data_IF_961598997859
#
_entry.id   IF_961598997859
#
_cell.length_a   1.000
_cell.length_b   1.000
_cell.length_c   1.000
_cell.angle_alpha   90.00
_cell.angle_beta   90.00
_cell.angle_gamma   90.00
#
_symmetry.space_group_name_H-M   'P 1'
#
loop_
_entity.id
_entity.type
_entity.pdbx_description
1 polymer ?
#
# COMPACT_ATOMS: atom_id res chain seq x y z
N UNK A 1 -35.84 -33.85 82.90
CA UNK A 1 -36.57 -33.05 81.57
C UNK A 1 -34.98 -32.34 80.92
N UNK A 2 -33.95 -31.54 81.46
CA UNK A 2 -32.76 -30.63 81.22
C UNK A 2 -31.65 -31.48 80.37
N UNK A 3 -31.57 -33.15 80.41
CA UNK A 3 -30.82 -33.64 80.05
C UNK A 3 -30.89 -33.95 78.50
N UNK A 4 -32.27 -34.08 78.28
CA UNK A 4 -32.69 -34.46 77.09
C UNK A 4 -32.99 -33.33 76.09
N UNK A 5 -32.78 -32.13 76.57
CA UNK A 5 -33.07 -31.19 75.54
C UNK A 5 -31.55 -30.68 75.04
N UNK A 6 -30.23 -30.91 76.52
CA UNK A 6 -29.68 -30.85 75.61
C UNK A 6 -28.84 -32.01 74.54
N UNK A 7 -29.28 -33.07 74.46
CA UNK A 7 -28.77 -33.97 73.97
C UNK A 7 -29.42 -33.99 72.34
N UNK A 8 -30.96 -33.45 71.83
CA UNK A 8 -31.72 -33.21 71.13
C UNK A 8 -31.34 -31.95 70.36
N UNK A 9 -30.36 -30.87 71.11
CA UNK A 9 -29.51 -29.64 70.55
C UNK A 9 -28.18 -29.95 69.95
N UNK A 10 -27.51 -30.97 70.35
CA UNK A 10 -26.38 -31.33 69.90
C UNK A 10 -26.59 -32.33 68.72
N UNK A 11 -27.97 -33.22 68.87
CA UNK A 11 -27.94 -33.92 67.35
C UNK A 11 -28.61 -32.64 65.60
N UNK A 12 -28.91 -31.59 66.90
CA UNK A 12 -29.61 -30.61 65.40
C UNK A 12 -28.23 -29.88 65.21
N UNK A 13 -27.26 -29.99 66.02
CA UNK A 13 -25.85 -28.94 65.69
C UNK A 13 -25.49 -29.61 64.78
N UNK A 14 -25.33 -31.08 64.56
CA UNK A 14 -24.47 -32.00 63.79
C UNK A 14 -25.18 -32.18 62.36
N UNK A 15 -26.32 -31.96 62.28
CA UNK A 15 -26.40 -32.12 61.22
C UNK A 15 -26.79 -30.81 60.34
N UNK A 16 -27.13 -29.48 61.21
CA UNK A 16 -26.79 -28.22 60.72
C UNK A 16 -25.54 -28.04 59.98
N UNK A 17 -24.15 -28.88 60.63
CA UNK A 17 -22.54 -28.51 60.39
C UNK A 17 -22.43 -29.78 59.09
N UNK A 18 -23.25 -30.89 59.25
CA UNK A 18 -22.82 -31.52 58.15
C UNK A 18 -23.62 -31.09 57.24
N UNK A 19 -24.85 -30.14 57.13
CA UNK A 19 -25.38 -29.97 55.97
C UNK A 19 -24.94 -28.52 55.51
N UNK A 20 -24.20 -27.89 56.41
CA UNK A 20 -23.20 -26.88 55.55
C UNK A 20 -21.81 -27.59 54.94
N UNK A 21 -20.96 -28.77 55.74
CA UNK A 21 -20.16 -28.95 55.24
C UNK A 21 -20.46 -29.80 53.54
N UNK A 22 -21.75 -30.56 53.90
CA UNK A 22 -22.46 -30.55 52.16
C UNK A 22 -22.18 -29.66 50.88
N UNK A 23 -23.01 -28.71 51.66
CA UNK A 23 -23.04 -27.56 50.47
C UNK A 23 -22.11 -26.68 50.10
N UNK A 24 -20.92 -26.67 51.15
CA UNK A 24 -19.64 -26.26 51.03
C UNK A 24 -18.81 -27.21 49.64
N UNK A 25 -19.20 -28.74 50.00
CA UNK A 25 -18.35 -29.76 48.88
C UNK A 25 -18.64 -29.69 47.54
N UNK A 26 -20.54 -29.12 47.71
CA UNK A 26 -21.14 -29.26 46.67
C UNK A 26 -20.72 -27.73 45.91
N UNK A 27 -20.83 -27.25 46.48
CA UNK A 27 -19.98 -25.58 45.74
C UNK A 27 -18.29 -25.68 45.62
N UNK A 28 -18.15 -26.35 45.94
CA UNK A 28 -16.58 -26.08 45.69
C UNK A 28 -16.27 -27.17 44.27
N UNK A 29 -17.20 -28.40 44.35
CA UNK A 29 -17.07 -29.39 42.69
C UNK A 29 -17.95 -28.57 41.73
N UNK A 30 -18.67 -27.67 42.03
CA UNK A 30 -19.59 -26.82 40.92
C UNK A 30 -18.62 -25.45 40.54
N UNK A 31 -17.76 -25.53 41.47
CA UNK A 31 -16.81 -24.40 40.60
C UNK A 31 -15.83 -25.01 40.47
N UNK A 32 -14.76 -25.87 40.75
CA UNK A 32 -14.25 -26.73 40.14
C UNK A 32 -14.47 -27.36 38.84
N UNK A 33 -15.82 -27.60 38.43
CA UNK A 33 -16.16 -27.82 37.30
C UNK A 33 -16.27 -27.11 36.29
N UNK A 34 -16.79 -25.90 36.73
CA UNK A 34 -16.70 -24.78 36.12
C UNK A 34 -15.45 -24.18 35.54
N UNK A 35 -14.38 -24.35 36.32
CA UNK A 35 -13.03 -24.01 36.05
C UNK A 35 -12.38 -25.06 35.30
N UNK A 36 -13.00 -26.02 35.10
CA UNK A 36 -12.70 -27.42 34.04
C UNK A 36 -13.36 -26.55 32.23
N UNK A 37 -14.41 -26.63 32.69
CA UNK A 37 -15.12 -25.83 31.71
C UNK A 37 -14.46 -24.85 31.10
N UNK A 38 -14.01 -24.04 31.55
CA UNK A 38 -13.80 -22.36 31.58
C UNK A 38 -11.84 -22.80 30.45
N UNK A 39 -11.02 -23.96 31.37
CA UNK A 39 -9.73 -24.13 30.72
C UNK A 39 -10.01 -24.62 29.89
N UNK A 40 -11.03 -25.54 29.34
CA UNK A 40 -11.36 -26.57 28.19
C UNK A 40 -11.43 -25.66 27.16
N UNK A 41 -12.58 -24.57 27.30
CA UNK A 41 -12.92 -23.73 26.44
C UNK A 41 -11.57 -22.46 26.00
N UNK A 42 -11.15 -22.45 27.08
CA UNK A 42 -9.58 -21.36 26.56
C UNK A 42 -8.90 -21.70 25.50
N UNK A 43 -8.75 -23.18 25.69
CA UNK A 43 -7.84 -23.60 25.04
C UNK A 43 -8.05 -24.68 23.75
N UNK A 44 -9.51 -24.63 23.44
CA UNK A 44 -10.04 -25.32 22.36
C UNK A 44 -9.47 -24.91 20.84
N UNK A 45 -10.30 -25.51 19.42
CA UNK A 45 -9.73 -24.74 18.73
C UNK A 45 -10.87 -24.38 18.48
N UNK A 46 -11.53 -23.56 17.20
CA UNK A 46 -12.00 -22.97 17.18
C UNK A 46 -12.83 -23.41 16.13
N UNK A 47 -14.21 -23.68 15.67
CA UNK A 47 -14.33 -24.46 13.93
C UNK A 47 -13.64 -25.82 13.80
N UNK A 48 -14.39 -26.52 13.35
CA UNK A 48 -14.11 -27.92 12.47
C UNK A 48 -13.78 -27.11 10.77
N UNK A 49 -14.38 -26.81 10.42
CA UNK A 49 -14.72 -26.30 8.59
C UNK A 49 -12.94 -25.47 8.43
N UNK A 50 -12.91 -26.66 7.53
CA UNK A 50 -11.58 -25.86 6.68
C UNK A 50 -11.48 -24.69 5.62
N UNK A 51 -12.48 -23.71 5.97
CA UNK A 51 -12.40 -22.79 5.65
C UNK A 51 -12.71 -21.93 6.10
N UNK A 52 -11.30 -20.67 6.27
CA UNK A 52 -10.89 -19.53 6.54
C UNK A 52 -11.89 -18.41 6.99
N UNK A 53 -12.06 -17.96 7.92
CA UNK A 53 -13.18 -17.04 8.22
C UNK A 53 -12.53 -15.43 9.15
N UNK A 54 -13.12 -14.55 8.28
CA UNK A 54 -12.79 -12.93 8.21
C UNK A 54 -13.56 -12.71 9.37
N UNK A 55 -13.20 -12.03 10.83
CA UNK A 55 -14.00 -11.33 11.70
C UNK A 55 -13.68 -9.56 11.24
N UNK A 56 -14.54 -9.36 11.66
CA UNK A 56 -14.24 -7.47 11.55
C UNK A 56 -14.64 -6.76 12.42
N UNK A 57 -13.94 -6.27 13.01
CA UNK A 57 -14.16 -5.33 14.33
C UNK A 57 -13.82 -3.75 13.79
N UNK A 58 -14.91 -3.13 13.77
CA UNK A 58 -14.90 -1.55 13.76
C UNK A 58 -14.95 -0.72 14.27
N UNK A 59 -14.77 0.23 13.96
CA UNK A 59 -14.52 1.82 15.47
C UNK A 59 -15.70 1.93 16.06
N UNK A 60 -15.29 2.25 17.44
CA UNK A 60 -16.87 1.97 18.33
C UNK A 60 -16.94 0.50 18.99
N UNK A 61 -16.87 -0.25 18.06
CA UNK A 61 -17.12 -1.81 18.28
C UNK A 61 -16.88 -2.09 19.95
N UNK A 62 -18.04 -2.49 20.44
CA UNK A 62 -17.59 -2.67 22.29
C UNK A 62 -17.66 -4.32 21.97
N UNK A 63 -17.12 -5.01 23.24
CA UNK A 63 -16.69 -6.47 22.94
C UNK A 63 -18.00 -7.53 22.31
N UNK A 64 -19.17 -6.39 23.31
CA UNK A 64 -20.39 -8.05 23.20
C UNK A 64 -20.88 -7.69 21.79
N UNK A 65 -20.28 -6.33 20.68
CA UNK A 65 -20.55 -6.61 19.41
C UNK A 65 -19.70 -7.32 18.58
N UNK A 66 -18.54 -7.36 18.96
CA UNK A 66 -17.56 -8.32 18.12
C UNK A 66 -17.84 -9.97 18.63
N UNK A 67 -18.07 -10.44 19.54
CA UNK A 67 -18.92 -11.74 20.16
C UNK A 67 -19.62 -11.43 19.10
N UNK A 68 -20.80 -10.72 18.90
CA UNK A 68 -22.38 -11.21 18.05
C UNK A 68 -21.71 -11.43 16.68
N UNK A 69 -20.49 -10.31 16.15
CA UNK A 69 -19.98 -10.71 14.93
C UNK A 69 -19.44 -12.00 14.49
N UNK A 70 -18.55 -12.23 15.70
CA UNK A 70 -18.18 -13.77 15.66
C UNK A 70 -18.80 -14.88 15.63
N UNK A 71 -20.10 -14.83 16.45
CA UNK A 71 -21.41 -15.58 16.03
C UNK A 71 -21.64 -15.74 14.52
N UNK A 72 -21.65 -14.86 14.02
CA UNK A 72 -22.30 -14.43 12.67
C UNK A 72 -21.50 -15.18 11.50
N UNK A 73 -20.01 -15.14 12.05
CA UNK A 73 -19.52 -15.91 11.07
C UNK A 73 -19.10 -17.38 11.64
N UNK A 74 -20.06 -17.91 12.37
CA UNK A 74 -20.46 -19.39 12.46
C UNK A 74 -19.43 -20.02 13.58
N UNK A 75 -18.76 -18.78 14.91
CA UNK A 75 -18.01 -19.08 15.80
C UNK A 75 -19.09 -19.37 16.45
N UNK A 76 -19.40 -20.82 16.80
CA UNK A 76 -20.05 -21.42 18.02
C UNK A 76 -19.83 -21.68 19.55
N UNK A 77 -18.94 -21.91 19.47
CA UNK A 77 -18.08 -22.49 20.62
C UNK A 77 -17.94 -21.45 21.67
N UNK A 78 -17.84 -22.52 22.88
CA UNK A 78 -18.39 -21.20 24.26
C UNK A 78 -19.69 -20.84 24.16
N UNK A 79 -19.83 -20.39 25.67
CA UNK A 79 -20.93 -19.35 26.31
C UNK A 79 -20.39 -18.07 26.08
N UNK A 80 -20.71 -17.08 25.80
CA UNK A 80 -21.03 -15.76 25.84
C UNK A 80 -20.39 -15.55 27.30
N UNK A 81 -20.66 -16.18 28.12
CA UNK A 81 -19.79 -15.72 29.71
C UNK A 81 -18.31 -16.09 30.02
N UNK A 82 -17.94 -17.02 29.24
CA UNK A 82 -16.48 -17.59 28.93
C UNK A 82 -16.01 -17.01 28.36
N UNK A 83 -16.32 -16.64 27.22
CA UNK A 83 -15.81 -15.14 26.11
C UNK A 83 -15.53 -13.92 26.78
N UNK A 84 -15.97 -13.54 27.95
CA UNK A 84 -16.19 -12.36 28.46
C UNK A 84 -14.74 -12.53 29.49
N UNK A 85 -15.44 -13.85 30.89
CA UNK A 85 -13.70 -14.24 31.65
C UNK A 85 -12.79 -14.39 30.80
N UNK A 86 -12.57 -14.69 29.59
CA UNK A 86 -10.73 -14.81 29.00
C UNK A 86 -10.66 -13.41 28.62
N UNK A 87 -11.73 -12.90 28.15
CA UNK A 87 -11.37 -11.76 27.69
C UNK A 87 -11.22 -10.64 28.77
N UNK A 88 -11.81 -10.61 30.07
CA UNK A 88 -11.38 -9.98 31.23
C UNK A 88 -9.68 -10.45 31.80
N UNK A 89 -9.50 -11.94 31.81
CA UNK A 89 -8.46 -12.95 32.16
C UNK A 89 -7.22 -11.73 31.30
N UNK A 90 -6.97 -11.81 29.96
CA UNK A 90 -6.22 -11.33 29.25
C UNK A 90 -6.13 -9.58 29.56
N UNK A 91 -7.11 -8.88 29.56
CA UNK A 91 -7.24 -7.48 29.70
C UNK A 91 -7.48 -6.83 27.89
N UNK A 92 -8.48 -7.49 27.22
CA UNK A 92 -8.76 -7.26 25.86
C UNK A 92 -9.76 -6.34 25.72
N UNK A 93 -10.72 -6.15 26.76
CA UNK A 93 -12.04 -6.01 27.06
C UNK A 93 -12.25 -4.28 26.24
N UNK A 94 -10.67 -3.80 26.79
CA UNK A 94 -10.79 -2.18 26.28
C UNK A 94 -9.71 -1.62 25.24
N UNK A 95 -9.05 -3.09 24.63
CA UNK A 95 -7.46 -2.91 23.78
C UNK A 95 -8.24 -3.51 22.48
N UNK A 96 -9.29 -3.52 22.10
CA UNK A 96 -9.83 -4.30 20.96
C UNK A 96 -9.10 -3.62 19.53
N UNK A 97 -8.16 -3.90 19.02
CA UNK A 97 -7.94 -3.38 17.35
C UNK A 97 -8.72 -3.34 16.70
N UNK A 98 -8.91 -1.85 15.68
CA UNK A 98 -9.97 -2.11 14.52
C UNK A 98 -9.21 -3.25 13.83
N UNK A 99 -10.32 -3.53 12.59
CA UNK A 99 -9.55 -4.25 11.54
C UNK A 99 -10.69 -5.57 11.06
N UNK A 100 -9.74 -6.02 10.29
CA UNK A 100 -10.19 -7.26 9.67
C UNK A 100 -8.81 -8.69 10.11
N UNK A 101 -9.41 -9.83 10.71
CA UNK A 101 -8.74 -10.92 11.67
C UNK A 101 -9.35 -12.07 10.43
N UNK A 102 -8.52 -12.82 10.36
CA UNK A 102 -8.25 -14.00 9.84
C UNK A 102 -8.52 -14.49 11.06
N UNK A 103 -10.02 -15.64 10.94
CA UNK A 103 -9.75 -16.86 12.04
C UNK A 103 -9.82 -18.13 11.24
N UNK A 104 -8.55 -18.60 11.27
CA UNK A 104 -7.58 -19.78 10.74
C UNK A 104 -8.54 -21.36 11.57
N UNK A 105 -8.52 -21.98 10.62
CA UNK A 105 -8.32 -23.39 11.47
C UNK A 105 -7.31 -23.85 12.46
N UNK A 106 -7.71 -24.31 13.47
CA UNK A 106 -7.29 -24.50 15.31
C UNK A 106 -6.54 -23.61 15.95
N UNK A 107 -7.16 -22.08 15.48
CA UNK A 107 -6.72 -21.12 16.26
C UNK A 107 -8.20 -21.55 17.46
N UNK A 108 -7.09 -20.83 18.87
CA UNK A 108 -8.36 -21.26 19.85
C UNK A 108 -8.81 -19.73 20.24
N UNK A 109 -9.75 -19.95 21.68
CA UNK A 109 -10.79 -18.61 21.97
C UNK A 109 -9.45 -17.62 22.15
N UNK A 110 -8.38 -18.23 23.53
CA UNK A 110 -7.49 -17.31 23.93
C UNK A 110 -6.07 -16.75 22.86
N UNK A 111 -5.79 -17.18 21.66
CA UNK A 111 -5.34 -17.04 20.65
C UNK A 111 -5.62 -15.70 19.52
N UNK A 112 -7.48 -16.40 19.85
CA UNK A 112 -7.96 -15.06 19.06
C UNK A 112 -7.82 -13.66 19.80
N UNK A 113 -8.23 -13.98 21.28
CA UNK A 113 -8.58 -13.04 21.73
C UNK A 113 -6.94 -11.62 21.69
N UNK A 114 -5.55 -12.81 21.94
CA UNK A 114 -4.71 -11.81 22.11
C UNK A 114 -4.15 -11.40 20.29
N UNK A 115 -4.97 -12.19 19.68
CA UNK A 115 -4.58 -11.80 18.20
C UNK A 115 -5.77 -10.22 17.79
N UNK A 116 -6.32 -10.25 18.64
CA UNK A 116 -7.49 -8.72 18.46
C UNK A 116 -6.61 -7.45 19.39
N UNK A 117 -6.23 -7.99 20.33
CA UNK A 117 -5.30 -7.22 21.43
C UNK A 117 -4.18 -6.60 20.50
N UNK A 118 -3.24 -7.76 19.88
CA UNK A 118 -1.87 -7.59 19.44
C UNK A 118 -2.38 -6.83 17.95
N UNK A 119 -3.42 -6.55 17.55
CA UNK A 119 -3.50 -5.66 16.66
C UNK A 119 -3.00 -6.33 15.01
N UNK A 120 -2.98 -7.79 14.90
CA UNK A 120 -2.57 -8.64 13.93
C UNK A 120 -3.52 -8.93 12.77
N UNK A 121 -4.04 -7.68 12.61
CA UNK A 121 -5.19 -7.44 10.88
C UNK A 121 -4.20 -8.14 9.72
N UNK A 122 -5.33 -8.32 8.53
CA UNK A 122 -5.31 -8.74 7.39
C UNK A 122 -4.96 -7.26 6.66
N UNK A 123 -3.65 -7.50 6.02
CA UNK A 123 -2.84 -6.50 5.24
C UNK A 123 -2.98 -6.41 4.03
N UNK A 124 -3.70 -5.89 3.31
CA UNK A 124 -3.32 -5.66 2.14
C UNK A 124 -2.39 -4.66 1.45
N UNK A 125 -2.48 -4.85 -0.01
CA UNK A 125 -1.20 -3.83 -0.44
C UNK A 125 -1.88 -3.05 -1.96
N UNK A 126 -1.36 -2.43 -1.96
CA UNK A 126 -1.68 -1.51 -3.40
C UNK A 126 -0.15 -1.26 -4.26
N UNK A 127 -0.07 -1.40 -5.43
CA UNK A 127 1.35 -1.32 -6.00
C UNK A 127 1.22 -0.28 -6.69
N UNK A 128 1.74 1.00 -6.83
CA UNK A 128 1.75 2.05 -7.64
C UNK A 128 3.19 1.84 -8.59
N UNK A 129 2.75 1.37 -9.89
CA UNK A 129 3.72 1.03 -10.41
C UNK A 129 4.62 2.12 -11.33
N UNK A 130 5.86 1.61 -11.65
CA UNK A 130 6.92 2.92 -12.26
C UNK A 130 6.01 3.10 -13.57
N UNK A 131 6.75 4.35 -14.21
CA UNK A 131 5.94 4.71 -15.51
C UNK A 131 4.62 5.32 -15.34
N UNK A 132 3.70 4.69 -14.47
CA UNK A 132 1.82 5.45 -14.33
C UNK A 132 1.77 6.81 -14.44
N UNK A 133 0.44 6.92 -15.37
CA UNK A 133 0.44 8.42 -14.85
C UNK A 133 -0.97 8.46 -13.85
N UNK A 134 -1.14 9.88 -13.72
CA UNK A 134 -2.12 9.85 -12.51
C UNK A 134 -3.84 9.19 -12.49
N UNK A 135 -3.77 9.26 -14.58
CA UNK A 135 -4.89 8.87 -14.90
C UNK A 135 -4.70 7.26 -14.32
N UNK A 136 -3.73 6.27 -14.97
CA UNK A 136 -3.47 5.24 -14.61
C UNK A 136 -3.43 4.90 -13.40
N UNK A 137 -2.95 5.89 -11.89
CA UNK A 137 -3.04 5.58 -10.55
C UNK A 137 -4.41 5.87 -10.32
N UNK A 138 -5.67 6.79 -10.27
CA UNK A 138 -6.85 6.88 -9.95
C UNK A 138 -7.49 5.78 -10.87
N UNK A 139 -6.87 5.12 -11.61
CA UNK A 139 -8.01 3.62 -12.33
C UNK A 139 -7.42 2.87 -11.43
N UNK A 140 -6.75 2.38 -11.06
CA UNK A 140 -6.10 1.00 -9.95
C UNK A 140 -6.62 1.39 -9.10
N UNK A 141 -6.52 2.23 -8.22
CA UNK A 141 -7.23 2.89 -6.79
C UNK A 141 -8.46 2.72 -7.13
N UNK A 142 -9.50 3.22 -7.84
CA UNK A 142 -10.90 2.74 -8.01
C UNK A 142 -11.03 1.50 -7.75
N UNK A 143 -10.22 0.39 -8.54
CA UNK A 143 -10.45 -1.32 -8.38
C UNK A 143 -10.57 -1.68 -6.45
N UNK A 144 -9.71 -1.25 -5.51
CA UNK A 144 -9.65 -1.84 -4.60
C UNK A 144 -10.50 -1.70 -3.58
N UNK A 145 -11.24 -2.67 -3.11
CA UNK A 145 -12.57 -3.11 -2.57
C UNK A 145 -12.22 -2.58 -0.89
N UNK A 146 -11.07 -2.49 -0.66
CA UNK A 146 -10.56 -2.74 0.52
C UNK A 146 -10.39 -1.31 1.16
N UNK A 147 -9.97 -0.17 0.07
CA UNK A 147 -9.75 1.16 0.05
C UNK A 147 -11.10 2.19 0.60
N UNK A 148 -11.10 3.14 2.06
CA UNK A 148 -12.25 3.98 1.55
C UNK A 148 -12.29 4.87 0.37
N UNK A 149 -12.76 4.80 -0.50
CA UNK A 149 -12.61 5.81 -2.41
C UNK A 149 -13.44 7.08 -1.18
N UNK A 150 -12.70 8.20 -1.22
CA UNK A 150 -12.36 9.23 -0.87
C UNK A 150 -11.83 10.51 -2.43
N UNK A 151 -11.01 9.93 -3.21
CA UNK A 151 -10.74 11.23 -4.51
C UNK A 151 -11.39 10.81 -5.60
N UNK A 152 -12.30 9.78 -5.82
CA UNK A 152 -12.91 9.52 -7.19
C UNK A 152 -13.38 10.39 -8.06
N UNK A 153 -14.23 11.17 -7.36
CA UNK A 153 -15.17 12.65 -7.58
C UNK A 153 -13.87 13.94 -7.93
N UNK A 154 -13.06 13.85 -7.28
CA UNK A 154 -12.07 14.83 -6.60
C UNK A 154 -11.19 15.44 -7.77
N UNK A 155 -11.08 16.21 -8.86
CA UNK A 155 -10.01 17.03 -9.66
C UNK A 155 -8.50 16.91 -8.82
N UNK A 156 -7.50 16.91 -9.89
CA UNK A 156 -6.14 16.90 -9.25
C UNK A 156 -5.48 18.24 -8.35
N UNK A 157 -6.14 19.44 -8.91
CA UNK A 157 -6.36 20.43 -8.17
C UNK A 157 -6.32 20.34 -6.44
N UNK A 158 -7.63 19.82 -6.50
CA UNK A 158 -8.49 19.80 -4.92
C UNK A 158 -7.51 18.65 -4.06
N UNK A 159 -7.44 17.43 -4.89
CA UNK A 159 -6.41 16.26 -4.54
C UNK A 159 -5.41 16.81 -3.93
N UNK A 160 -4.71 17.78 -4.54
CA UNK A 160 -3.12 18.26 -4.11
C UNK A 160 -3.30 19.03 -2.87
N UNK A 161 -4.74 20.25 -2.95
CA UNK A 161 -4.88 21.28 -2.05
C UNK A 161 -4.74 20.40 -0.83
N UNK A 162 -5.98 19.02 -0.51
CA UNK A 162 -6.35 18.35 0.04
C UNK A 162 -4.89 17.42 0.94
N UNK A 163 -3.76 17.28 0.17
CA UNK A 163 -2.26 16.91 0.43
C UNK A 163 -1.65 18.04 0.96
N UNK A 164 -2.29 19.28 1.19
CA UNK A 164 -1.17 20.13 1.65
C UNK A 164 -0.34 20.58 0.56
N UNK A 165 -0.63 20.51 -0.64
CA UNK A 165 0.15 20.59 -1.86
C UNK A 165 -0.19 21.55 -2.61
N UNK A 166 -1.10 22.95 -2.37
CA UNK A 166 -1.66 23.79 -3.27
C UNK A 166 -0.95 24.15 -4.34
N UNK A 167 -1.44 24.18 -5.92
CA UNK A 167 -0.99 24.94 -6.84
C UNK A 167 0.61 23.91 -7.90
N UNK A 168 0.47 22.58 -7.05
CA UNK A 168 1.18 21.66 -7.31
C UNK A 168 0.67 21.10 -8.04
N UNK A 169 1.32 20.48 -9.81
CA UNK A 169 0.73 19.48 -10.48
C UNK A 169 0.91 18.58 -9.92
N UNK A 170 -0.45 17.40 -9.81
CA UNK A 170 -0.60 15.66 -9.65
C UNK A 170 0.91 14.50 -10.14
N UNK A 171 0.81 14.87 -10.88
CA UNK A 171 1.95 14.20 -12.38
C UNK A 171 2.66 14.15 -11.79
N UNK A 172 3.90 12.53 -11.17
CA UNK A 172 5.31 12.61 -10.53
C UNK A 172 4.93 12.86 -9.78
N UNK A 173 4.09 12.71 -9.15
CA UNK A 173 4.22 13.00 -7.29
C UNK A 173 3.99 12.16 -6.52
N UNK A 174 3.78 10.81 -6.86
CA UNK A 174 3.51 9.44 -5.93
C UNK A 174 4.62 9.16 -6.19
N UNK A 175 5.49 8.53 -5.19
CA UNK A 175 6.42 7.52 -5.42
C UNK A 175 5.91 5.65 -5.67
N UNK A 176 6.57 5.06 -6.97
CA UNK A 176 6.05 3.97 -7.35
C UNK A 176 6.82 2.84 -6.02
N UNK A 177 5.73 2.38 -5.42
CA UNK A 177 6.26 1.34 -4.10
C UNK A 177 5.24 0.67 -3.98
N UNK A 178 5.16 -0.61 -3.14
CA UNK A 178 4.11 -1.28 -2.77
C UNK A 178 3.59 -1.12 -1.17
N UNK A 179 2.71 -0.21 -0.99
CA UNK A 179 1.85 0.48 -0.02
C UNK A 179 1.09 -0.86 0.90
N UNK A 180 1.28 -1.19 2.03
CA UNK A 180 0.31 -1.41 2.74
C UNK A 180 -0.29 -0.66 3.33
N UNK A 181 -1.95 -1.04 3.95
CA UNK A 181 -3.19 -0.55 4.27
C UNK A 181 -3.79 -1.93 4.90
N UNK A 182 -4.86 -1.55 6.23
CA UNK A 182 -5.95 -2.24 6.31
C UNK A 182 -7.27 -1.67 5.77
N UNK A 183 -7.93 -2.64 5.84
CA UNK A 183 -9.49 -2.68 5.74
C UNK A 183 -10.05 -0.74 5.88
N UNK A 184 -10.64 0.00 5.16
CA UNK A 184 -11.00 1.23 5.54
C UNK A 184 -10.05 2.39 5.90
N UNK A 185 -8.69 2.49 5.63
CA UNK A 185 -7.97 3.58 5.12
C UNK A 185 -8.11 3.83 3.64
N UNK A 186 -8.43 5.51 3.98
CA UNK A 186 -8.71 6.34 2.98
C UNK A 186 -7.74 6.01 1.82
N UNK A 187 -7.57 5.86 0.60
CA UNK A 187 -7.17 6.50 -0.67
C UNK A 187 -5.93 7.31 -0.85
N UNK A 188 -6.65 8.59 -0.03
CA UNK A 188 -6.00 9.94 0.05
C UNK A 188 -5.09 9.87 1.34
N UNK A 189 -4.67 8.78 1.99
CA UNK A 189 -4.31 8.66 3.24
C UNK A 189 -2.78 7.48 2.77
N UNK A 190 -3.34 6.93 1.69
CA UNK A 190 -2.19 6.38 1.20
C UNK A 190 -1.33 7.39 0.29
N UNK A 191 -2.01 7.39 -0.49
CA UNK A 191 -1.58 8.89 -1.38
C UNK A 191 -0.54 10.13 -0.98
N UNK A 192 -1.32 10.28 0.50
CA UNK A 192 0.01 10.97 1.14
C UNK A 192 1.19 10.60 1.74
N UNK A 193 1.15 9.31 1.98
CA UNK A 193 2.38 8.55 2.35
C UNK A 193 3.12 8.54 1.13
N UNK A 194 2.35 8.51 -0.73
CA UNK A 194 2.82 8.43 -1.45
C UNK A 194 3.76 9.69 -2.31
N UNK A 195 3.57 10.63 -1.88
CA UNK A 195 3.72 11.93 -2.10
C UNK A 195 5.15 11.88 -0.93
N UNK A 196 4.71 12.30 -0.08
CA UNK A 196 5.62 12.31 0.77
C UNK A 196 7.11 10.81 1.12
N UNK A 197 6.75 10.22 0.49
CA UNK A 197 7.97 9.43 0.12
C UNK A 197 8.45 9.90 -1.18
N UNK A 198 7.90 10.26 -2.04
CA UNK A 198 8.34 10.80 -3.43
C UNK A 198 9.38 12.13 -3.04
N UNK A 199 8.57 12.67 -2.34
CA UNK A 199 9.67 14.27 -1.44
C UNK A 199 10.90 13.72 -0.71
N UNK A 200 10.92 12.87 -0.16
CA UNK A 200 12.37 12.45 0.15
C UNK A 200 13.40 11.80 -0.89
N UNK A 201 12.57 11.09 -1.87
CA UNK A 201 13.57 10.30 -2.61
C UNK A 201 14.02 11.64 -3.42
N UNK A 202 13.28 12.09 -3.70
CA UNK A 202 13.30 13.13 -4.83
C UNK A 202 14.68 14.52 -4.07
N UNK A 203 14.15 14.23 -2.87
CA UNK A 203 15.43 15.61 -2.22
C UNK A 203 16.57 15.00 -2.21
N UNK A 204 16.12 13.83 -1.98
CA UNK A 204 17.91 12.79 -1.66
C UNK A 204 18.67 12.85 -2.97
N UNK A 205 17.60 12.25 -4.03
CA UNK A 205 18.50 12.13 -5.17
C UNK A 205 19.09 13.91 -5.61
N UNK A 206 18.49 14.99 -5.40
CA UNK A 206 18.68 16.33 -5.60
C UNK A 206 20.07 16.57 -4.99
N UNK A 207 20.24 16.21 -3.78
CA UNK A 207 21.25 16.88 -2.69
C UNK A 207 22.68 16.19 -3.35
N UNK A 208 22.46 14.92 -3.68
CA UNK A 208 23.56 14.23 -4.40
C UNK A 208 23.92 14.11 -5.83
N UNK A 209 22.94 14.50 -6.32
CA UNK A 209 23.91 15.43 -7.60
C UNK A 209 24.80 15.73 -8.19
N UNK A 210 25.22 15.27 -9.50
CA UNK A 210 26.21 15.87 -10.03
C UNK A 210 26.50 17.45 -10.12
N UNK A 211 27.53 18.21 -9.97
CA UNK A 211 27.68 19.28 -9.85
C UNK A 211 27.26 20.55 -11.09
N UNK A 212 27.51 19.64 -12.28
CA UNK A 212 27.67 19.88 -13.88
C UNK A 212 26.34 19.71 -14.31
N UNK A 213 24.72 19.58 -13.92
CA UNK A 213 23.77 19.69 -14.36
C UNK A 213 22.86 21.11 -15.13
N UNK A 214 22.22 20.73 -16.15
CA UNK A 214 21.94 21.68 -16.77
C UNK A 214 20.38 22.13 -15.88
N UNK A 215 20.10 20.93 -15.11
CA UNK A 215 19.26 21.17 -14.46
C UNK A 215 19.06 22.57 -13.03
N UNK A 216 18.04 22.71 -12.70
CA UNK A 216 17.89 24.27 -12.22
C UNK A 216 17.28 24.03 -11.15
N UNK A 217 16.66 23.02 -10.39
CA UNK A 217 15.32 22.62 -9.49
C UNK A 217 15.26 21.07 -9.47
N UNK A 218 15.42 20.63 -8.20
CA UNK A 218 14.82 19.11 -7.86
C UNK A 218 12.97 19.14 -8.89
N UNK A 219 12.63 20.16 -9.10
CA UNK A 219 11.51 20.07 -10.05
C UNK A 219 11.59 19.18 -11.66
N UNK A 220 13.16 20.51 -11.79
CA UNK A 220 13.40 19.79 -13.06
C UNK A 220 14.20 18.35 -13.69
N UNK A 221 14.50 18.20 -12.23
CA UNK A 221 15.29 16.70 -11.92
C UNK A 221 13.76 15.29 -12.01
N UNK A 222 12.82 15.62 -11.63
CA UNK A 222 11.91 14.84 -11.32
C UNK A 222 11.12 14.68 -12.96
N UNK A 223 10.88 15.89 -13.53
CA UNK A 223 10.76 16.15 -15.08
C UNK A 223 11.61 15.39 -15.79
N UNK A 224 12.73 15.22 -15.88
CA UNK A 224 13.23 14.05 -16.66
C UNK A 224 13.00 13.29 -15.78
N UNK A 225 13.15 12.89 -14.90
CA UNK A 225 13.37 11.35 -14.83
C UNK A 225 11.90 10.74 -15.04
N UNK A 226 10.99 11.51 -15.04
CA UNK A 226 9.59 11.25 -15.66
C UNK A 226 9.67 10.80 -17.35
N UNK A 227 10.52 11.30 -17.80
CA UNK A 227 11.05 10.98 -19.38
C UNK A 227 11.81 9.62 -19.59
N UNK A 228 12.47 9.54 -18.82
CA UNK A 228 13.68 8.69 -18.55
C UNK A 228 13.06 7.41 -18.47
N UNK A 229 12.05 7.34 -17.08
CA UNK A 229 11.29 6.14 -17.10
C UNK A 229 10.67 5.56 -18.06
N UNK A 230 9.71 6.35 -18.97
CA UNK A 230 8.99 5.87 -19.98
C UNK A 230 9.93 5.21 -21.02
N UNK A 231 11.22 5.94 -20.87
CA UNK A 231 12.10 5.06 -22.64
C UNK A 231 12.62 4.29 -22.59
N UNK A 232 12.88 3.60 -20.89
CA UNK A 232 13.86 2.15 -21.29
C UNK A 232 12.61 1.62 -19.74
N UNK A 233 12.77 0.40 -20.43
CA UNK A 233 12.41 -1.02 -19.08
C UNK A 233 13.60 -1.24 -18.86
N UNK A 234 14.69 -1.20 -19.43
CA UNK A 234 16.03 -1.80 -18.74
C UNK A 234 16.90 -0.68 -17.83
N UNK A 235 17.00 -0.82 -16.71
CA UNK A 235 17.11 -0.42 -15.58
C UNK A 235 19.16 -0.22 -15.88
N UNK A 236 19.55 -0.67 -16.26
CA UNK A 236 21.16 -0.58 -16.72
C UNK A 236 21.17 0.81 -17.80
N UNK A 237 20.33 0.79 -18.83
CA UNK A 237 20.64 1.99 -19.27
C UNK A 237 19.87 3.39 -19.05
N UNK A 238 18.97 3.42 -17.98
CA UNK A 238 19.04 4.68 -17.36
C UNK A 238 19.83 5.94 -17.73
N UNK A 239 20.94 5.18 -17.18
CA UNK A 239 22.07 6.74 -17.33
C UNK A 239 22.31 6.78 -18.10
N UNK A 240 22.50 6.07 -19.31
CA UNK A 240 22.77 6.43 -20.85
C UNK A 240 21.74 7.20 -21.56
N UNK A 241 20.47 7.15 -21.06
CA UNK A 241 19.26 7.77 -22.04
C UNK A 241 19.12 9.03 -21.22
N UNK A 242 19.38 9.19 -19.80
CA UNK A 242 19.55 10.26 -19.52
C UNK A 242 20.76 11.27 -19.66
N UNK A 243 22.06 10.38 -19.79
CA UNK A 243 22.91 11.14 -20.58
C UNK A 243 22.88 12.23 -21.90
N UNK A 244 22.12 11.31 -22.96
CA UNK A 244 21.57 12.04 -23.68
C UNK A 244 20.80 12.93 -23.96
N UNK A 245 19.98 13.05 -22.89
CA UNK A 245 19.42 14.40 -22.40
C UNK A 245 19.37 15.24 -22.11
N UNK A 246 20.31 14.85 -20.85
CA UNK A 246 21.36 16.00 -20.37
C UNK A 246 22.49 16.88 -21.46
N UNK A 247 22.75 16.09 -22.37
CA UNK A 247 23.75 16.58 -23.04
C UNK A 247 22.73 17.72 -24.02
N UNK A 248 21.28 17.48 -24.62
CA UNK A 248 20.76 17.61 -25.59
C UNK A 248 20.47 19.60 -24.93
N UNK A 249 19.60 19.33 -23.40
CA UNK A 249 19.57 20.08 -23.12
C UNK A 249 21.19 21.27 -22.73
N UNK A 250 22.48 21.00 -22.56
CA UNK A 250 23.28 21.74 -22.99
C UNK A 250 23.45 22.50 -24.08
N UNK A 251 22.99 21.55 -25.39
CA UNK A 251 23.66 22.18 -26.27
C UNK A 251 21.86 22.93 -27.19
N UNK A 252 20.77 23.37 -26.17
CA UNK A 252 19.79 24.04 -26.70
C UNK A 252 18.75 23.08 -27.57
N UNK A 253 19.39 21.62 -28.02
CA UNK A 253 18.82 20.62 -28.63
C UNK A 253 17.08 20.40 -28.29
N UNK A 254 15.99 20.25 -28.97
CA UNK A 254 15.11 19.25 -28.94
C UNK A 254 15.12 18.08 -28.16
N UNK A 255 14.30 17.61 -27.21
CA UNK A 255 14.44 16.05 -26.43
C UNK A 255 13.82 15.20 -27.62
N UNK A 256 12.77 15.13 -28.10
CA UNK A 256 12.44 14.42 -29.46
C UNK A 256 11.91 13.20 -28.85
N UNK A 257 11.65 13.43 -28.15
CA UNK A 257 11.03 11.63 -27.17
C UNK A 257 9.27 11.54 -27.47
N UNK A 258 9.01 10.13 -27.70
CA UNK A 258 7.45 10.23 -27.99
C UNK A 258 6.56 10.15 -27.00
N UNK A 259 6.69 9.87 -25.74
CA UNK A 259 6.28 9.57 -24.31
C UNK A 259 5.65 10.98 -23.99
N UNK A 260 6.49 12.16 -24.64
CA UNK A 260 6.20 13.10 -23.99
C UNK A 260 5.03 13.67 -24.72
N UNK A 261 5.15 13.68 -25.98
CA UNK A 261 3.89 13.91 -27.40
C UNK A 261 2.89 12.82 -26.48
N UNK A 262 3.08 11.50 -26.34
CA UNK A 262 2.03 10.98 -26.23
C UNK A 262 1.31 11.38 -25.06
N UNK A 263 1.83 11.69 -24.08
CA UNK A 263 1.30 12.11 -22.62
C UNK A 263 0.51 13.63 -23.07
N UNK A 264 0.90 14.39 -23.88
CA UNK A 264 0.24 15.49 -24.16
C UNK A 264 -0.84 15.04 -25.20
N UNK A 265 -1.07 14.00 -25.73
CA UNK A 265 -2.44 13.67 -27.00
C UNK A 265 -3.14 13.36 -25.54
N UNK A 266 -2.74 12.68 -23.86
CA UNK A 266 -4.08 12.69 -23.13
C UNK A 266 -4.86 11.39 -23.72
N UNK A 267 -6.24 11.32 -23.32
CA UNK A 267 -7.08 10.48 -23.83
C UNK A 267 -6.92 10.34 -25.32
N UNK A 268 -6.87 11.16 -26.07
CA UNK A 268 -6.80 11.48 -27.44
C UNK A 268 -6.12 10.45 -28.50
N UNK A 269 -4.39 9.66 -27.33
CA UNK A 269 -3.88 8.83 -27.79
C UNK A 269 -4.64 7.32 -27.91
N UNK A 270 -4.71 7.28 -29.45
CA UNK A 270 -5.41 5.80 -29.54
C UNK A 270 -4.30 4.57 -29.62
N UNK A 271 -3.28 4.72 -29.27
CA UNK A 271 -2.10 3.66 -29.43
C UNK A 271 -1.54 3.97 -30.76
N UNK A 272 -1.66 4.86 -31.50
CA UNK A 272 -0.28 4.63 -32.64
C UNK A 272 0.15 6.37 -33.05
N UNK A 273 1.09 6.57 -32.54
CA UNK A 273 1.71 7.77 -33.06
C UNK A 273 2.24 8.14 -34.71
N UNK A 274 1.36 9.19 -35.01
CA UNK A 274 1.56 9.77 -36.06
C UNK A 274 2.18 11.23 -36.39
N UNK A 275 2.94 11.04 -37.51
CA UNK A 275 3.53 12.31 -38.29
C UNK A 275 2.57 13.38 -37.85
N UNK A 276 1.49 13.84 -38.06
CA UNK A 276 0.65 15.02 -37.76
C UNK A 276 1.22 15.35 -36.09
N UNK A 277 1.03 14.23 -35.41
CA UNK A 277 1.22 14.56 -34.18
C UNK A 277 2.42 14.61 -33.57
N UNK A 278 3.60 14.22 -34.01
CA UNK A 278 5.12 15.00 -33.87
C UNK A 278 5.55 15.97 -34.43
N UNK A 279 4.19 16.41 -35.46
CA UNK A 279 4.24 18.34 -36.14
C UNK A 279 3.08 18.97 -35.22
N UNK A 280 2.19 18.88 -34.37
CA UNK A 280 1.44 19.46 -33.64
C UNK A 280 1.90 20.17 -32.39
N UNK A 281 1.89 21.08 -32.52
CA UNK A 281 2.88 22.14 -31.09
C UNK A 281 1.42 21.88 -29.95
N UNK A 282 2.35 21.33 -28.71
CA UNK A 282 1.62 21.56 -27.33
C UNK A 282 2.90 21.68 -26.27
N UNK A 283 2.75 22.39 -25.21
CA UNK A 283 3.44 22.45 -24.27
C UNK A 283 4.28 21.15 -23.74
N UNK A 284 3.57 20.14 -24.34
CA UNK A 284 4.50 18.77 -24.24
C UNK A 284 5.24 18.19 -25.30
N UNK A 285 5.07 19.21 -26.66
CA UNK A 285 5.79 18.40 -27.52
C UNK A 285 7.07 18.61 -27.85
N UNK A 286 8.06 17.90 -27.24
CA UNK A 286 9.64 17.86 -27.30
C UNK A 286 10.15 17.76 -28.27
N UNK A 287 9.22 17.44 -29.89
CA UNK A 287 9.74 17.49 -31.12
C UNK A 287 9.41 19.23 -31.90
N UNK A 288 8.93 19.75 -31.00
CA UNK A 288 8.32 21.20 -31.85
C UNK A 288 9.00 22.25 -30.76
N UNK A 289 9.15 21.99 -29.24
CA UNK A 289 10.08 22.70 -28.35
C UNK A 289 11.06 22.06 -27.80
N UNK A 290 12.08 23.40 -27.01
CA UNK A 290 13.01 23.12 -26.63
C UNK A 290 13.01 23.12 -25.31
N UNK A 291 13.90 22.27 -24.33
CA UNK A 291 13.58 21.73 -22.72
C UNK A 291 12.69 21.12 -22.33
N UNK A 292 12.66 20.75 -21.29
CA UNK A 292 11.68 20.31 -20.11
C UNK A 292 10.09 20.51 -20.46
N UNK A 293 9.34 19.59 -20.90
CA UNK A 293 7.81 19.81 -20.75
C UNK A 293 7.89 20.68 -19.22
N UNK A 294 6.46 20.91 -19.34
CA UNK A 294 6.13 21.99 -17.92
C UNK A 294 6.27 20.81 -16.73
N UNK A 295 5.64 19.93 -17.18
CA UNK A 295 5.46 18.86 -16.24
C UNK A 295 5.99 17.62 -16.36
N UNK A 296 6.56 16.53 -15.13
CA UNK A 296 6.31 14.88 -15.28
C UNK A 296 5.21 14.78 -16.19
N UNK A 297 5.54 13.53 -16.82
CA UNK A 297 4.81 12.89 -17.82
C UNK A 297 4.39 11.21 -16.49
N UNK A 298 4.85 10.76 -16.20
CA UNK A 298 4.88 9.52 -15.31
C UNK A 298 4.88 9.47 -13.84
N UNK A 299 4.63 8.81 -13.12
CA UNK A 299 5.44 8.71 -11.39
C UNK A 299 6.76 7.89 -12.27
N UNK A 300 8.12 8.71 -11.86
CA UNK A 300 9.22 7.85 -11.70
C UNK A 300 9.90 6.89 -10.42
N UNK A 301 10.49 5.86 -10.91
CA UNK A 301 10.89 5.19 -9.65
C UNK A 301 12.48 6.19 -9.49
N UNK A 302 12.80 5.17 -8.22
CA UNK A 302 14.32 5.52 -7.26
C UNK A 302 15.15 5.97 -8.55
N UNK A 303 15.18 4.54 -9.20
CA UNK A 303 16.34 4.25 -9.95
C UNK A 303 15.88 5.48 -10.89
N UNK A 304 14.91 6.17 -11.89
CA UNK A 304 14.85 6.88 -12.43
C UNK A 304 15.18 8.61 -12.46
N UNK A 305 14.95 8.27 -11.20
CA UNK A 305 15.64 9.63 -10.36
C UNK A 305 16.99 10.07 -10.33
N UNK A 306 17.67 8.81 -9.99
CA UNK A 306 18.69 8.93 -9.63
C UNK A 306 19.52 8.91 -11.14
N UNK A 307 19.26 8.32 -12.08
CA UNK A 307 19.80 8.22 -13.70
C UNK A 307 19.61 10.16 -14.17
N UNK A 308 18.57 10.85 -13.68
CA UNK A 308 18.35 12.31 -14.17
C UNK A 308 19.25 12.72 -13.13
N UNK A 309 19.75 11.97 -12.13
CA UNK A 309 20.74 13.61 -11.53
C UNK A 309 22.22 13.02 -11.78
N UNK A 310 22.14 11.67 -11.74
CA UNK A 310 23.51 10.82 -12.26
C UNK A 310 23.83 10.63 -13.75
N UNK A 311 23.74 11.03 -14.54
CA UNK A 311 23.81 10.79 -16.07
C UNK A 311 25.01 10.07 -16.10
N UNK A 312 25.49 8.83 -17.33
CA UNK A 312 26.01 8.65 -17.77
C UNK A 312 27.24 9.80 -18.35
N UNK A 313 28.71 9.81 -18.22
CA UNK A 313 29.10 10.82 -18.78
C UNK A 313 29.29 10.35 -20.32
N UNK A 314 29.87 10.96 -21.54
CA UNK A 314 30.04 10.52 -22.88
C UNK A 314 29.69 10.98 -24.19
N UNK A 315 29.50 11.27 -25.31
CA UNK A 315 29.29 11.63 -26.45
C UNK A 315 28.07 11.39 -27.34
N UNK A 316 27.30 10.55 -26.78
CA UNK A 316 26.00 9.92 -27.57
C UNK A 316 24.92 11.32 -27.60
N UNK A 317 24.69 11.43 -28.73
CA UNK A 317 23.20 12.59 -28.58
C UNK A 317 22.11 11.73 -28.83
N UNK A 318 22.10 10.41 -29.53
CA UNK A 318 21.17 9.93 -30.21
C UNK A 318 20.98 7.95 -29.61
N UNK A 319 19.75 7.65 -29.53
CA UNK A 319 19.64 6.30 -29.39
C UNK A 319 18.67 6.12 -30.42
N UNK A 320 18.66 4.57 -30.98
CA UNK A 320 17.43 3.64 -31.22
C UNK A 320 17.36 2.11 -30.79
N UNK A 321 16.15 2.25 -30.65
CA UNK A 321 15.77 0.79 -30.30
C UNK A 321 16.27 -0.41 -31.22
N UNK A 322 16.85 -1.64 -31.06
CA UNK A 322 17.43 -2.81 -31.11
C UNK A 322 16.23 -3.51 -31.55
N UNK A 323 15.01 -3.34 -30.97
CA UNK A 323 14.06 -4.71 -30.95
C UNK A 323 14.17 -5.47 -29.83
N UNK A 324 15.31 -6.02 -29.64
CA UNK A 324 15.39 -6.76 -28.38
C UNK A 324 15.15 -6.26 -26.48
N UNK A 325 14.59 -5.01 -26.95
CA UNK A 325 14.19 -4.24 -25.54
C UNK A 325 15.42 -3.69 -25.12
N UNK A 326 16.70 -3.19 -26.16
CA UNK A 326 18.02 -2.57 -25.71
C UNK A 326 18.18 -1.26 -26.79
N UNK A 327 19.02 -0.12 -26.63
CA UNK A 327 18.88 0.76 -26.99
C UNK A 327 20.51 0.58 -27.95
N UNK A 328 21.07 1.27 -29.02
CA UNK A 328 21.84 1.50 -29.45
C UNK A 328 22.13 3.26 -29.33
N UNK A 329 23.29 3.56 -28.91
CA UNK A 329 23.68 4.95 -28.71
C UNK A 329 24.75 5.74 -29.71
N UNK A 330 24.55 6.31 -30.31
CA UNK A 330 25.20 6.96 -31.16
C UNK A 330 25.71 8.84 -31.21
N UNK A 331 26.88 9.08 -31.39
CA UNK A 331 27.44 10.50 -31.63
C UNK A 331 27.24 11.46 -32.45
N UNK A 332 27.03 11.32 -33.24
CA UNK A 332 26.60 12.04 -34.54
C UNK A 332 24.88 11.14 -35.76
N UNK A 333 24.68 12.51 -35.69
CA UNK A 333 22.72 12.42 -36.70
C UNK A 333 23.60 10.95 -37.55
N UNK A 334 24.64 11.14 -38.40
CA UNK A 334 25.02 10.10 -39.36
C UNK A 334 25.15 8.19 -39.03
N UNK A 335 25.60 8.49 -37.90
CA UNK A 335 26.00 7.22 -37.09
C UNK A 335 23.84 6.35 -36.39
N UNK A 336 23.20 7.77 -36.37
CA UNK A 336 21.98 7.16 -35.62
C UNK A 336 20.97 6.99 -37.14
N UNK A 337 21.41 7.75 -38.35
CA UNK A 337 20.58 6.98 -39.51
C UNK A 337 20.93 5.81 -39.77
N UNK A 338 22.41 4.94 -39.52
CA UNK A 338 22.79 4.01 -39.75
C UNK A 338 22.62 3.40 -38.88
N UNK A 339 22.07 3.47 -37.79
CA UNK A 339 21.55 2.33 -36.62
C UNK A 339 20.15 2.31 -37.03
N UNK A 340 19.24 3.04 -37.40
CA UNK A 340 17.91 3.56 -37.76
C UNK A 340 17.51 2.85 -38.96
N UNK A 341 18.77 2.54 -39.97
CA UNK A 341 18.49 1.94 -41.39
C UNK A 341 18.88 -0.04 -41.28
N UNK A 342 19.73 -0.34 -40.05
CA UNK A 342 20.08 -1.27 -39.65
C UNK A 342 18.66 -2.11 -38.44
N UNK A 343 18.20 -1.65 -37.60
CA UNK A 343 17.41 -1.98 -36.43
C UNK A 343 16.14 -1.66 -36.45
N UNK A 344 15.78 -0.72 -37.66
CA UNK A 344 14.11 -0.28 -37.71
C UNK A 344 13.33 -1.07 -39.14
N UNK A 345 14.55 -0.17 -40.03
CA UNK A 345 14.05 -0.75 -41.59
C UNK A 345 14.54 -2.13 -42.28
N UNK A 346 15.07 -2.46 -41.86
CA UNK A 346 15.77 -4.17 -42.06
C UNK A 346 14.74 -5.32 -41.76
N UNK A 347 13.75 -4.71 -40.95
CA UNK A 347 12.91 -5.86 -40.34
C UNK A 347 11.89 -5.88 -40.87
N UNK A 348 11.24 -5.51 -42.10
CA UNK A 348 10.29 -5.28 -43.00
C UNK A 348 10.80 -6.86 -44.18
#
# INVERSE_FOLDING_TARGET
>A
MAKAKRKARGVVWRVVLLALALGLAVSVLAVAELWRQYQAFADQALGSTNSERVLEVKPGDSFVRVLRRMRAIGIAEGRDWQWRALAFELKVLERLQVGEYTVGHGIGPRQLLLKLEAGSVIQYRFTLVEGWSMRDLRAALATQEALGQTIGTVDDAALMAALDRPGIHAEGRFLPETYHYTRGVRDIDLLKRAALAMDTALSEAWAERDDDLPLQSPEQALVLASIVEKETGRAGERPQIAGVFIRRLRLGMRLQTDPTVIYGLGAGFDGNLRRRDLLTDSPYNTYTRTGLPPTPIAMPGRDALRAAVHPEPGTSLYFVARGDGSHHFSATLSEHNHAVAKYQLRRR
#
